data_IF_015621805888
#
_entry.id   IF_015621805888
#
_cell.length_a   1.000
_cell.length_b   1.000
_cell.length_c   1.000
_cell.angle_alpha   90.00
_cell.angle_beta   90.00
_cell.angle_gamma   90.00
#
_symmetry.space_group_name_H-M   'P 1'
#
loop_
_entity.id
_entity.type
_entity.pdbx_description
1 polymer ?
#
# COMPACT_ATOMS: atom_id res chain seq x y z
N UNK A 1 -6.60 -2.00 -14.71
CA UNK A 1 -5.91 -3.44 -13.93
C UNK A 1 -6.42 -3.43 -12.71
N UNK A 2 -6.71 -4.71 -12.13
CA UNK A 2 -7.34 -4.66 -10.94
C UNK A 2 -6.38 -4.64 -10.15
N UNK A 3 -6.69 -3.38 -9.04
CA UNK A 3 -5.63 -3.20 -7.65
C UNK A 3 -4.97 -4.84 -7.01
N UNK A 4 -3.48 -5.28 -7.46
CA UNK A 4 -3.12 -6.62 -6.95
C UNK A 4 -3.40 -5.88 -5.60
N UNK A 5 -4.32 -6.82 -4.76
CA UNK A 5 -4.74 -6.79 -3.12
C UNK A 5 -4.00 -8.36 -2.89
N UNK A 6 -4.10 -9.32 -3.81
CA UNK A 6 -3.58 -10.78 -3.13
C UNK A 6 -2.32 -10.75 -3.42
N UNK A 7 -1.57 -11.28 -2.68
CA UNK A 7 -0.15 -11.91 -2.69
C UNK A 7 0.18 -12.75 -3.36
N UNK A 8 -0.30 -13.51 -3.97
CA UNK A 8 -0.16 -14.60 -4.85
C UNK A 8 -0.27 -13.68 -6.22
N UNK A 9 -0.81 -13.01 -6.81
CA UNK A 9 -0.41 -11.98 -7.86
C UNK A 9 0.44 -11.08 -7.99
N UNK A 10 0.65 -10.45 -6.68
CA UNK A 10 1.97 -9.36 -6.84
C UNK A 10 3.33 -10.27 -7.08
N UNK A 11 3.43 -11.32 -6.60
CA UNK A 11 4.68 -12.74 -6.95
C UNK A 11 4.94 -12.82 -7.87
N UNK A 12 3.16 -13.26 -8.34
CA UNK A 12 3.24 -13.70 -10.09
C UNK A 12 3.87 -12.37 -10.52
N UNK A 13 3.30 -11.06 -10.91
CA UNK A 13 3.76 -9.76 -11.15
C UNK A 13 5.10 -9.59 -11.29
N UNK A 14 5.37 -9.80 -10.42
CA UNK A 14 6.85 -9.63 -9.70
C UNK A 14 8.01 -10.46 -10.41
N UNK A 15 7.95 -11.68 -10.34
CA UNK A 15 8.47 -12.77 -11.42
C UNK A 15 8.41 -12.79 -12.40
N UNK A 16 7.11 -12.87 -13.02
CA UNK A 16 7.14 -12.91 -14.52
C UNK A 16 8.21 -12.61 -15.42
N UNK A 17 8.93 -11.30 -15.27
CA UNK A 17 9.84 -10.74 -15.89
C UNK A 17 11.37 -11.68 -15.91
N UNK A 18 11.29 -12.52 -14.87
CA UNK A 18 12.51 -13.51 -14.96
C UNK A 18 12.49 -14.55 -15.19
N UNK A 19 11.61 -15.16 -16.25
CA UNK A 19 11.39 -16.17 -16.92
C UNK A 19 11.76 -17.57 -16.08
N UNK A 20 11.39 -17.95 -14.93
CA UNK A 20 11.41 -18.89 -13.48
C UNK A 20 11.15 -19.98 -14.16
N UNK A 21 12.14 -21.20 -14.43
CA UNK A 21 11.58 -22.48 -14.33
C UNK A 21 10.62 -22.84 -13.25
N UNK A 22 9.30 -23.04 -13.48
CA UNK A 22 8.23 -23.36 -12.85
C UNK A 22 8.83 -25.10 -12.14
N UNK A 23 8.07 -24.89 -11.15
CA UNK A 23 8.00 -26.55 -10.53
C UNK A 23 9.13 -27.25 -10.01
N UNK A 24 10.25 -26.30 -9.92
CA UNK A 24 11.28 -26.65 -9.63
C UNK A 24 10.99 -25.92 -7.45
N UNK A 25 12.08 -27.01 -6.84
CA UNK A 25 12.40 -26.61 -5.34
C UNK A 25 12.77 -25.47 -5.14
N UNK A 26 13.89 -24.58 -5.81
CA UNK A 26 13.77 -23.13 -5.86
C UNK A 26 13.15 -22.16 -5.86
N UNK A 27 12.19 -22.45 -6.72
CA UNK A 27 10.90 -21.18 -7.34
C UNK A 27 9.96 -21.72 -5.77
N UNK A 28 9.72 -22.59 -5.20
CA UNK A 28 8.31 -23.23 -4.03
C UNK A 28 9.52 -22.55 -3.14
N UNK A 29 10.58 -22.57 -2.57
CA UNK A 29 11.26 -21.79 -1.52
C UNK A 29 10.89 -20.02 -1.99
N UNK A 30 11.47 -19.82 -3.22
CA UNK A 30 11.53 -18.19 -3.35
C UNK A 30 9.72 -17.74 -2.99
N UNK A 31 9.00 -18.61 -3.73
CA UNK A 31 7.30 -18.03 -3.33
C UNK A 31 6.98 -18.03 -1.89
N UNK A 32 7.70 -19.32 -1.13
CA UNK A 32 7.58 -19.37 0.00
C UNK A 32 8.08 -17.83 0.89
N UNK A 33 9.09 -17.77 0.65
CA UNK A 33 10.14 -16.47 1.23
C UNK A 33 9.16 -15.12 1.30
N UNK A 34 8.87 -14.87 -0.33
CA UNK A 34 8.33 -13.71 -0.48
C UNK A 34 7.09 -13.90 0.15
N UNK A 35 6.27 -14.52 -0.11
CA UNK A 35 5.09 -14.42 0.48
C UNK A 35 4.94 -13.99 1.97
N UNK A 36 5.69 -14.27 2.68
CA UNK A 36 6.05 -14.26 4.57
C UNK A 36 6.40 -12.71 4.59
N UNK A 37 7.29 -12.67 3.56
CA UNK A 37 7.53 -11.05 3.83
C UNK A 37 6.54 -9.83 3.28
N UNK A 38 6.08 -10.45 2.10
CA UNK A 38 4.63 -9.54 2.10
C UNK A 38 3.95 -9.08 2.67
N UNK A 39 3.18 -10.56 3.51
CA UNK A 39 2.49 -10.68 4.73
C UNK A 39 2.61 -10.01 5.71
N UNK A 40 4.39 -10.01 6.11
CA UNK A 40 4.92 -9.12 7.09
C UNK A 40 4.95 -8.01 6.82
N UNK A 41 4.95 -7.64 6.06
CA UNK A 41 4.69 -5.97 5.32
C UNK A 41 3.78 -5.36 5.26
N UNK A 42 2.77 -6.33 5.35
CA UNK A 42 1.72 -5.83 4.78
C UNK A 42 1.11 -5.48 6.53
N UNK A 43 0.98 -6.50 7.40
CA UNK A 43 1.10 -6.71 8.44
C UNK A 43 1.51 -5.65 9.73
N UNK A 44 2.74 -4.52 9.24
CA UNK A 44 3.47 -3.68 9.95
C UNK A 44 3.22 -2.25 9.08
N UNK A 45 2.65 -2.56 8.17
CA UNK A 45 2.34 -1.14 6.94
C UNK A 45 1.67 -0.26 7.88
N UNK A 46 1.88 0.98 8.34
CA UNK A 46 1.02 1.94 9.24
C UNK A 46 0.18 2.20 8.20
N UNK A 47 -1.59 1.62 8.47
CA UNK A 47 -2.37 2.41 7.81
C UNK A 47 -3.25 4.02 7.92
N UNK A 48 -3.13 4.30 6.82
CA UNK A 48 -3.52 5.79 6.76
C UNK A 48 -4.98 5.63 7.98
N UNK A 49 -4.49 6.68 8.81
CA UNK A 49 -5.62 7.02 9.72
C UNK A 49 -6.68 7.98 9.30
N UNK A 50 -8.03 7.18 8.73
CA UNK A 50 -9.19 8.28 8.56
C UNK A 50 -9.33 9.02 9.63
N UNK A 51 -9.11 10.76 8.92
CA UNK A 51 -9.39 11.46 9.95
C UNK A 51 -10.96 12.15 9.99
N UNK A 52 -11.90 11.84 10.90
CA UNK A 52 -13.26 12.42 10.28
C UNK A 52 -12.87 13.97 10.95
N UNK A 53 -13.68 14.86 9.79
CA UNK A 53 -13.48 16.49 9.95
C UNK A 53 -14.83 16.89 10.26
N UNK A 54 -15.94 16.01 10.42
CA UNK A 54 -17.28 16.42 10.30
C UNK A 54 -17.41 17.14 11.46
N UNK A 55 -16.85 17.34 12.70
CA UNK A 55 -17.02 17.41 13.88
C UNK A 55 -15.90 18.97 13.92
N UNK A 56 -14.74 19.17 13.02
CA UNK A 56 -13.55 20.06 12.63
C UNK A 56 -14.13 21.50 12.82
N UNK A 57 -14.06 22.39 13.73
CA UNK A 57 -14.35 24.12 14.07
C UNK A 57 -13.62 24.68 12.50
N UNK A 58 -14.51 25.25 11.66
CA UNK A 58 -14.31 26.32 10.63
C UNK A 58 -13.16 27.11 11.20
N UNK A 59 -12.06 27.33 10.98
CA UNK A 59 -11.49 28.70 11.43
C UNK A 59 -11.54 29.58 10.14
N UNK A 60 -12.90 30.71 10.46
CA UNK A 60 -12.39 32.06 9.48
C UNK A 60 -11.57 33.06 9.65
N UNK A 61 -11.10 33.39 8.68
CA UNK A 61 -10.24 34.23 9.00
C UNK A 61 -11.30 35.19 8.52
N UNK A 62 -10.95 36.61 9.45
CA UNK A 62 -11.21 37.57 9.54
C UNK A 62 -10.48 38.47 8.58
N UNK A 63 -10.62 38.88 7.24
CA UNK A 63 -10.30 39.18 5.82
C UNK A 63 -10.43 40.82 6.70
N UNK A 64 -11.15 41.02 7.18
CA UNK A 64 -10.97 42.62 7.82
C UNK A 64 -10.28 43.18 8.58
N UNK A 65 -10.02 41.63 9.29
CA UNK A 65 -8.86 41.87 10.43
C UNK A 65 -7.44 42.28 9.57
N UNK A 66 -6.94 41.89 8.15
CA UNK A 66 -6.38 42.07 7.19
C UNK A 66 -6.31 44.02 6.74
N UNK A 67 -6.89 44.19 6.71
CA UNK A 67 -6.58 45.72 5.78
C UNK A 67 -7.63 45.44 4.64
N UNK A 68 -8.18 46.41 3.67
CA UNK A 68 -8.57 46.56 2.48
C UNK A 68 -7.28 47.18 1.96
N UNK A 69 -6.82 46.86 1.37
CA UNK A 69 -5.78 47.50 0.33
C UNK A 69 -6.54 48.62 -0.75
#
# INVERSE_FOLDING_TARGET
>A
MEPLTRTEAIIDFCLAPLALDTGTEAEREVRRRMTHVLRTYQAKTATPVAVDFSSMPSQVINEAAHGYE
#
